data_IF_632042913014
#
_entry.id   IF_632042913014
#
_cell.length_a   1.000
_cell.length_b   1.000
_cell.length_c   1.000
_cell.angle_alpha   90.00
_cell.angle_beta   90.00
_cell.angle_gamma   90.00
#
_symmetry.space_group_name_H-M   'P 1'
#
loop_
_entity.id
_entity.type
_entity.pdbx_description
1 polymer ?
#
# COMPACT_ATOMS: atom_id res chain seq x y z
N UNK A 1 29.81 -0.71 -4.55
CA UNK A 1 29.12 0.23 -4.38
C UNK A 1 28.52 1.06 -5.76
N UNK A 2 28.24 1.21 -6.29
CA UNK A 2 28.35 2.41 -7.55
C UNK A 2 28.42 3.70 -7.45
N UNK A 3 29.15 4.38 -7.76
CA UNK A 3 29.26 5.69 -7.43
C UNK A 3 28.32 6.72 -7.95
N UNK A 4 27.66 7.60 -7.34
CA UNK A 4 26.96 8.34 -7.42
C UNK A 4 25.37 7.67 -6.91
N UNK A 5 24.71 6.85 -6.77
CA UNK A 5 24.14 5.54 -6.75
C UNK A 5 23.68 5.56 -5.14
N UNK A 6 22.69 6.02 -4.59
CA UNK A 6 22.16 6.31 -3.17
C UNK A 6 21.15 4.99 -3.12
N UNK A 7 21.33 3.88 -2.29
CA UNK A 7 20.53 3.25 -1.79
C UNK A 7 19.67 3.40 -0.67
N UNK A 8 18.35 3.60 -0.57
CA UNK A 8 17.66 3.79 1.11
C UNK A 8 16.61 3.27 1.13
N UNK A 9 16.21 2.73 2.54
CA UNK A 9 14.61 2.67 2.78
C UNK A 9 13.95 3.70 2.90
N UNK A 10 12.86 4.32 2.42
CA UNK A 10 11.86 5.07 3.14
C UNK A 10 11.57 4.98 4.62
N UNK A 11 11.31 5.89 5.25
CA UNK A 11 11.37 5.39 6.96
C UNK A 11 9.95 5.05 7.01
N UNK A 12 9.54 4.53 7.67
CA UNK A 12 7.91 3.76 8.45
C UNK A 12 7.60 4.01 9.64
N UNK A 13 6.66 3.76 9.74
CA UNK A 13 5.93 3.17 11.26
C UNK A 13 5.25 2.80 10.99
N UNK A 14 4.57 1.93 11.90
CA UNK A 14 4.01 0.96 12.07
C UNK A 14 2.50 1.14 13.27
N UNK A 15 1.67 1.03 12.67
CA UNK A 15 0.46 1.14 14.22
C UNK A 15 0.23 -0.53 14.04
N UNK A 16 0.43 -0.83 15.04
CA UNK A 16 0.09 -2.20 15.52
C UNK A 16 -1.10 -2.73 15.77
N UNK A 17 -1.49 -3.87 15.79
CA UNK A 17 -3.06 -4.28 15.94
C UNK A 17 -3.78 -4.40 17.16
N UNK A 18 -3.08 -3.78 18.00
CA UNK A 18 -3.40 -3.64 19.25
C UNK A 18 -4.42 -2.44 19.27
N UNK A 19 -4.06 -1.25 18.21
CA UNK A 19 -5.12 -0.03 17.97
C UNK A 19 -5.84 -0.15 17.38
N UNK A 20 -6.23 -1.06 16.79
CA UNK A 20 -7.54 -1.79 15.64
C UNK A 20 -8.22 -2.10 16.86
N UNK A 21 -7.63 -3.34 17.76
CA UNK A 21 -8.51 -3.60 18.14
C UNK A 21 -9.09 -2.95 19.49
N UNK A 22 -8.37 -1.85 20.09
CA UNK A 22 -8.77 -0.58 20.65
C UNK A 22 -10.04 0.57 20.33
N UNK A 23 -9.45 0.67 19.34
CA UNK A 23 -10.43 1.54 18.14
C UNK A 23 -11.75 0.85 17.83
N UNK A 24 -12.01 -0.51 17.40
CA UNK A 24 -12.86 -1.12 17.28
C UNK A 24 -13.82 -1.33 18.92
N UNK A 25 -13.03 -1.13 20.20
CA UNK A 25 -13.98 -1.33 21.44
C UNK A 25 -14.01 -0.23 22.26
N UNK A 26 -13.64 0.66 21.54
CA UNK A 26 -13.87 2.65 22.25
C UNK A 26 -14.97 2.93 21.38
N UNK A 27 -15.83 2.25 20.01
CA UNK A 27 -16.55 3.33 19.39
C UNK A 27 -17.48 2.01 19.14
N UNK A 28 -17.59 0.73 19.87
CA UNK A 28 -18.28 -0.17 19.84
C UNK A 28 -18.91 -0.87 18.69
N UNK A 29 -18.04 -0.63 17.35
CA UNK A 29 -18.17 -0.71 15.75
C UNK A 29 -18.25 -2.37 15.61
N UNK A 30 -18.33 -3.51 16.75
CA UNK A 30 -18.66 -5.06 16.15
C UNK A 30 -19.65 -5.16 15.64
N UNK A 31 -20.76 -4.29 15.95
CA UNK A 31 -22.23 -4.67 15.67
C UNK A 31 -21.84 -4.81 13.76
N UNK A 32 -20.98 -3.60 13.25
CA UNK A 32 -20.96 -3.93 11.84
C UNK A 32 -20.42 -4.90 11.08
N UNK A 33 -19.79 -6.57 12.13
CA UNK A 33 -19.92 -7.58 11.66
C UNK A 33 -21.24 -8.48 11.44
N UNK A 34 -22.07 -8.15 12.11
CA UNK A 34 -23.27 -8.74 11.99
C UNK A 34 -24.55 -8.39 11.41
N UNK A 35 -24.11 -7.18 10.55
CA UNK A 35 -25.09 -6.40 9.69
C UNK A 35 -24.94 -6.37 8.60
N UNK A 36 -25.74 -6.01 7.20
CA UNK A 36 -25.01 -5.67 6.64
C UNK A 36 -25.64 -4.09 5.83
N UNK A 37 -24.21 -3.32 5.71
CA UNK A 37 -23.97 -2.19 5.34
C UNK A 37 -23.85 -2.15 4.02
N UNK A 38 -23.50 -0.86 3.07
CA UNK A 38 -22.41 -1.03 2.18
C UNK A 38 -21.64 -0.39 2.51
N UNK A 39 -20.43 0.22 1.47
CA UNK A 39 -19.00 0.36 2.06
C UNK A 39 -19.03 1.63 2.22
N UNK A 40 -19.68 2.17 1.39
CA UNK A 40 -19.95 3.90 2.23
C UNK A 40 -20.33 4.05 3.09
N UNK A 41 -21.64 3.32 4.10
CA UNK A 41 -22.15 3.22 5.27
C UNK A 41 -21.16 3.19 6.16
N UNK A 42 -20.21 1.50 6.19
CA UNK A 42 -19.22 1.58 6.77
C UNK A 42 -17.93 2.60 6.87
N UNK A 43 -17.78 3.43 5.88
CA UNK A 43 -16.59 4.50 5.59
C UNK A 43 -16.92 5.56 6.55
N UNK A 44 -18.14 5.68 6.12
CA UNK A 44 -18.87 7.15 7.02
C UNK A 44 -18.48 6.57 8.77
N UNK A 45 -19.03 5.45 9.23
CA UNK A 45 -19.11 5.02 10.38
C UNK A 45 -17.46 5.11 11.29
N UNK A 46 -16.63 4.84 10.12
CA UNK A 46 -15.43 4.79 11.19
C UNK A 46 -14.86 6.02 10.87
N UNK A 47 -14.93 6.85 9.52
CA UNK A 47 -14.63 8.33 9.57
C UNK A 47 -14.81 8.95 10.62
N UNK A 48 -15.82 9.53 11.32
CA UNK A 48 -16.79 9.64 12.45
C UNK A 48 -16.52 9.32 13.70
N UNK A 49 -15.78 7.94 13.57
CA UNK A 49 -15.65 7.48 14.74
C UNK A 49 -13.91 8.11 15.73
N UNK A 50 -13.73 8.23 17.07
CA UNK A 50 -13.31 8.60 17.74
C UNK A 50 -11.81 7.58 17.56
N UNK A 51 -10.55 8.51 17.26
CA UNK A 51 -9.04 7.34 17.57
C UNK A 51 -8.74 7.53 19.45
N UNK A 52 -8.20 6.97 19.79
CA UNK A 52 -7.43 6.87 20.85
C UNK A 52 -6.51 7.73 21.00
N UNK A 53 -6.48 8.42 22.35
CA UNK A 53 -5.50 9.30 22.50
C UNK A 53 -4.09 9.25 22.15
N UNK A 54 -3.90 8.12 22.83
CA UNK A 54 -2.59 7.94 22.53
C UNK A 54 -1.98 7.85 21.59
N UNK A 55 -2.71 7.33 20.51
CA UNK A 55 -2.50 7.01 19.09
C UNK A 55 -2.50 8.68 18.39
N UNK A 56 -3.03 9.29 18.79
CA UNK A 56 -3.43 10.70 18.08
C UNK A 56 -2.14 11.12 18.78
N UNK A 57 -1.48 11.76 20.06
CA UNK A 57 -0.82 12.00 20.28
C UNK A 57 0.89 11.27 19.54
N UNK A 58 1.06 10.17 19.38
CA UNK A 58 1.57 9.28 18.96
C UNK A 58 2.20 9.94 16.73
N UNK A 59 1.37 9.82 16.94
CA UNK A 59 0.88 10.40 15.23
C UNK A 59 1.00 11.62 15.02
N UNK A 60 0.51 12.70 15.67
CA UNK A 60 1.49 14.01 15.99
C UNK A 60 2.61 14.27 15.98
N UNK A 61 3.71 13.39 17.19
CA UNK A 61 4.67 13.53 17.28
C UNK A 61 5.73 13.19 15.67
N UNK A 62 5.03 11.71 15.11
CA UNK A 62 5.54 11.64 13.97
C UNK A 62 5.35 12.67 12.44
N UNK A 63 3.85 13.08 12.71
CA UNK A 63 4.05 13.91 11.38
C UNK A 63 5.33 15.49 11.45
N UNK A 64 5.09 15.68 13.04
CA UNK A 64 6.33 16.69 12.93
C UNK A 64 7.84 16.38 12.47
N UNK A 65 8.24 15.24 12.11
CA UNK A 65 9.34 14.97 11.78
C UNK A 65 9.18 14.63 10.49
N UNK A 66 8.01 14.01 9.48
CA UNK A 66 7.74 13.87 8.21
C UNK A 66 8.42 15.81 7.42
N UNK A 67 8.68 15.90 6.42
CA UNK A 67 8.17 16.82 5.37
C UNK A 67 7.83 16.55 3.62
N UNK A 68 7.16 14.83 3.79
CA UNK A 68 6.97 13.99 2.19
C UNK A 68 6.13 13.83 2.29
N UNK A 69 5.19 13.33 1.52
CA UNK A 69 3.31 12.87 1.34
C UNK A 69 4.06 11.42 1.96
N UNK A 70 2.57 11.10 2.46
CA UNK A 70 3.10 9.33 2.93
C UNK A 70 1.92 8.67 1.99
N UNK A 71 1.78 7.50 2.26
CA UNK A 71 1.06 6.22 2.06
C UNK A 71 0.94 5.44 3.24
N UNK A 72 -0.54 5.63 3.64
CA UNK A 72 -0.94 4.82 4.67
C UNK A 72 -1.95 3.68 3.62
N UNK A 73 -0.80 2.23 4.29
CA UNK A 73 -0.91 0.71 3.75
C UNK A 73 -1.75 0.19 4.89
N UNK A 74 -2.66 -0.85 4.14
CA UNK A 74 -2.98 -1.93 5.43
C UNK A 74 -1.57 -3.14 5.21
N UNK A 75 -1.81 -3.67 6.26
CA UNK A 75 -0.81 -5.02 6.98
C UNK A 75 -1.26 -5.80 7.77
N UNK A 76 -2.51 -7.02 7.12
CA UNK A 76 -2.66 -7.89 7.60
C UNK A 76 -2.12 -9.11 7.84
N UNK A 77 -3.11 -10.32 8.29
CA UNK A 77 -2.32 -11.62 8.07
C UNK A 77 -2.47 -12.20 7.22
N UNK A 78 -3.86 -12.43 6.89
CA UNK A 78 -4.12 -12.60 5.15
C UNK A 78 -3.25 -11.90 3.95
N UNK A 79 -3.13 -10.95 3.95
CA UNK A 79 -1.97 -10.33 2.75
C UNK A 79 -1.00 -11.10 2.66
N UNK A 80 -0.45 -11.55 4.64
CA UNK A 80 0.78 -12.13 4.10
C UNK A 80 0.85 -14.34 3.91
N UNK A 81 -0.32 -14.34 3.19
CA UNK A 81 -0.68 -15.83 3.43
C UNK A 81 -0.06 -15.65 2.13
N UNK A 82 0.72 -17.21 2.27
CA UNK A 82 1.19 -17.94 1.70
C UNK A 82 0.33 -18.93 0.32
N UNK A 83 -0.74 -19.25 1.13
CA UNK A 83 -1.76 -19.98 0.47
C UNK A 83 -2.95 -19.88 -0.80
N UNK A 84 -2.56 -18.42 -0.43
CA UNK A 84 -3.73 -17.28 -0.80
C UNK A 84 -3.32 -15.87 -1.18
N UNK A 85 -2.90 -15.91 -2.29
CA UNK A 85 -2.66 -14.03 -1.82
C UNK A 85 -3.52 -13.14 -1.90
N UNK A 86 -3.58 -12.29 -1.31
CA UNK A 86 -4.56 -11.42 -0.79
C UNK A 86 -4.38 -9.82 -1.22
N UNK A 87 -2.99 -9.56 -2.29
CA UNK A 87 -2.68 -8.32 -2.72
C UNK A 87 -3.75 -7.56 -3.61
N UNK A 88 -3.96 -6.23 -2.70
CA UNK A 88 -5.41 -5.05 -3.48
C UNK A 88 -6.17 -5.25 -3.22
N UNK A 89 -6.90 -6.13 -1.98
CA UNK A 89 -8.10 -6.09 -1.44
C UNK A 89 -8.24 -4.86 -0.75
N UNK A 90 -7.71 -4.41 0.17
CA UNK A 90 -7.38 -3.43 1.13
C UNK A 90 -6.87 -2.24 0.86
N UNK A 91 -7.59 -1.16 1.37
CA UNK A 91 -7.23 0.25 0.70
C UNK A 91 -5.57 1.11 1.13
N UNK A 92 -5.16 1.04 0.22
CA UNK A 92 -4.08 2.17 0.24
C UNK A 92 -4.59 3.76 -0.11
N UNK A 93 -4.35 4.81 0.90
CA UNK A 93 -4.37 6.06 1.03
C UNK A 93 -3.01 6.60 0.67
N UNK A 94 -2.92 7.68 -0.43
CA UNK A 94 -1.87 8.48 -0.29
C UNK A 94 -2.50 9.98 0.03
N UNK A 95 -1.22 10.77 1.29
CA UNK A 95 -1.62 11.66 1.87
C UNK A 95 0.14 12.62 1.35
N UNK A 96 -0.91 14.20 1.03
CA UNK A 96 0.11 15.00 0.37
C UNK A 96 0.64 15.58 1.63
N UNK A 97 1.68 16.12 1.20
CA UNK A 97 2.29 17.11 2.46
C UNK A 97 2.14 18.05 2.52
N UNK A 98 2.07 19.00 3.84
CA UNK A 98 1.41 19.99 4.15
C UNK A 98 1.59 20.56 5.35
N UNK A 99 2.15 21.80 5.84
CA UNK A 99 2.84 22.15 6.38
C UNK A 99 1.98 22.57 8.02
N UNK A 100 0.51 22.61 7.54
CA UNK A 100 -0.31 22.56 8.29
C UNK A 100 -0.37 21.12 9.13
N UNK A 101 -0.04 21.66 10.56
CA UNK A 101 0.14 20.47 11.56
C UNK A 101 -1.14 19.21 11.79
N UNK A 102 -2.00 20.12 12.25
CA UNK A 102 -3.85 19.90 12.27
C UNK A 102 -4.17 19.34 10.92
N UNK A 103 -3.99 20.34 10.06
CA UNK A 103 -4.35 19.69 8.68
C UNK A 103 -3.65 17.77 8.39
N UNK A 104 -2.65 18.29 8.29
CA UNK A 104 -2.02 16.96 7.88
C UNK A 104 -2.05 15.33 9.03
N UNK A 105 -2.29 15.83 10.40
CA UNK A 105 -3.09 15.32 11.17
C UNK A 105 -4.28 14.76 11.34
N UNK A 106 -5.29 15.70 10.54
CA UNK A 106 -6.63 14.92 10.09
C UNK A 106 -6.36 14.30 9.05
N UNK A 107 -5.72 14.78 7.53
CA UNK A 107 -5.79 13.69 6.96
C UNK A 107 -5.01 12.00 6.87
N UNK A 108 -4.21 12.20 7.61
CA UNK A 108 -3.57 11.08 8.44
C UNK A 108 -4.34 9.65 9.07
N UNK A 109 -5.40 10.47 10.31
CA UNK A 109 -6.32 10.13 10.99
C UNK A 109 -7.48 9.66 9.99
N UNK A 110 -8.04 10.41 8.96
CA UNK A 110 -9.15 9.90 8.15
C UNK A 110 -8.63 8.88 7.43
N UNK A 111 -7.27 8.70 6.94
CA UNK A 111 -6.69 7.65 6.13
C UNK A 111 -6.09 6.21 6.89
N UNK A 112 -5.83 6.26 8.06
CA UNK A 112 -6.00 5.45 8.68
C UNK A 112 -7.24 4.38 9.55
N UNK A 113 -8.23 4.79 9.56
CA UNK A 113 -9.49 5.11 9.88
C UNK A 113 -10.37 4.44 8.69
N UNK A 114 -10.07 4.98 6.94
CA UNK A 114 -10.50 4.31 6.13
C UNK A 114 -9.79 3.24 5.72
N UNK A 115 -8.47 2.24 6.17
CA UNK A 115 -7.73 1.48 6.09
C UNK A 115 -8.32 0.37 6.98
N UNK A 116 -8.80 0.95 8.13
CA UNK A 116 -9.79 0.11 9.21
C UNK A 116 -10.90 -0.44 9.09
N UNK A 117 -11.33 0.37 7.72
CA UNK A 117 -12.64 0.11 7.50
C UNK A 117 -12.61 -0.65 6.70
N UNK A 118 -11.89 -0.95 5.55
CA UNK A 118 -11.55 -1.67 4.69
C UNK A 118 -11.36 -3.13 4.94
N UNK A 119 -11.11 -3.26 5.91
CA UNK A 119 -11.78 -4.98 6.36
C UNK A 119 -13.18 -5.55 6.38
N UNK A 120 -13.71 -4.55 6.64
CA UNK A 120 -15.06 -5.19 6.81
C UNK A 120 -15.94 -4.19 5.34
N UNK A 121 -15.15 -3.92 4.11
CA UNK A 121 -16.30 -3.84 3.09
C UNK A 121 -16.15 -4.97 2.19
N UNK A 122 -17.35 -4.99 1.19
CA UNK A 122 -17.77 -6.43 0.71
C UNK A 122 -16.55 -7.25 -0.03
N UNK A 123 -15.69 -6.61 -1.01
CA UNK A 123 -14.99 -7.34 -1.02
C UNK A 123 -13.61 -8.20 -0.15
N UNK A 124 -13.41 -7.12 0.85
CA UNK A 124 -12.90 -8.26 2.23
C UNK A 124 -14.01 -9.20 2.64
N UNK A 125 -15.34 -9.28 3.07
CA UNK A 125 -15.76 -10.23 3.67
C UNK A 125 -16.12 -11.39 2.83
N UNK A 126 -16.62 -11.27 1.21
CA UNK A 126 -16.39 -11.75 0.56
C UNK A 126 -15.33 -12.99 0.42
N UNK A 127 -13.84 -12.78 0.61
CA UNK A 127 -12.77 -13.00 0.63
C UNK A 127 -12.33 -13.91 1.66
N UNK A 128 -12.64 -13.67 3.10
CA UNK A 128 -13.07 -13.96 4.11
C UNK A 128 -13.48 -15.01 4.25
N UNK A 129 -14.64 -15.27 3.55
CA UNK A 129 -15.87 -16.12 3.57
C UNK A 129 -15.49 -17.15 2.97
N UNK A 130 -14.88 -17.22 1.88
CA UNK A 130 -13.96 -17.90 1.13
C UNK A 130 -12.80 -19.14 1.20
N UNK A 131 -12.33 -18.35 2.19
CA UNK A 131 -11.14 -18.59 2.85
C UNK A 131 -10.75 -19.55 4.36
N UNK A 132 -12.32 -20.07 4.89
CA UNK A 132 -12.59 -20.39 6.05
C UNK A 132 -11.98 -19.74 7.40
N UNK A 133 -12.01 -18.34 6.98
CA UNK A 133 -11.33 -17.56 8.14
C UNK A 133 -12.75 -16.79 8.91
N UNK A 134 -12.68 -16.33 9.73
CA UNK A 134 -13.45 -15.50 10.51
C UNK A 134 -13.43 -14.18 10.43
N UNK A 135 -13.93 -13.52 9.90
CA UNK A 135 -13.75 -11.84 10.05
C UNK A 135 -13.97 -11.08 11.73
N UNK A 136 -14.43 -11.80 12.07
CA UNK A 136 -14.15 -11.13 13.69
C UNK A 136 -12.78 -11.69 14.67
N UNK A 137 -12.25 -12.49 13.44
CA UNK A 137 -10.70 -12.81 14.32
C UNK A 137 -9.25 -11.73 13.01
N UNK A 138 -10.16 -11.04 12.35
CA UNK A 138 -9.29 -10.32 11.55
C UNK A 138 -8.97 -9.32 11.85
N UNK A 139 -7.61 -8.73 12.00
CA UNK A 139 -6.72 -7.51 12.76
C UNK A 139 -6.09 -6.79 11.64
N UNK A 140 -6.13 -5.30 11.77
CA UNK A 140 -5.39 -4.56 10.94
C UNK A 140 -4.29 -3.93 11.42
N UNK A 141 -2.92 -4.21 11.10
CA UNK A 141 -2.07 -3.24 11.22
C UNK A 141 -1.68 -2.13 10.29
N UNK A 142 -1.61 -0.92 10.26
CA UNK A 142 -1.41 0.30 9.55
C UNK A 142 0.11 0.53 9.40
N UNK A 143 0.67 0.29 8.14
CA UNK A 143 2.17 0.34 7.50
C UNK A 143 1.74 2.37 7.30
N UNK A 144 2.31 3.53 7.60
CA UNK A 144 2.93 4.89 7.26
C UNK A 144 4.25 4.72 7.08
N UNK A 145 4.01 4.84 5.68
CA UNK A 145 5.31 4.91 4.77
C UNK A 145 5.58 6.52 4.06
N UNK A 146 6.60 7.15 3.89
CA UNK A 146 7.27 8.06 3.75
C UNK A 146 7.21 7.83 1.66
N UNK A 147 6.50 8.93 1.10
CA UNK A 147 6.70 8.53 -0.76
C UNK A 147 8.19 8.71 -1.17
N UNK A 148 8.72 8.26 -1.78
CA UNK A 148 9.88 8.41 -2.33
C UNK A 148 9.48 9.30 -3.64
N UNK A 149 10.58 10.33 -4.12
CA UNK A 149 10.00 11.04 -5.37
C UNK A 149 10.38 12.42 -5.06
N UNK A 150 10.18 13.15 -6.36
CA UNK A 150 10.50 14.37 -6.16
C UNK A 150 9.00 15.23 -6.47
N UNK A 151 8.95 16.87 -6.36
CA UNK A 151 8.25 17.77 -6.63
C UNK A 151 8.92 18.17 -8.07
N UNK A 152 7.04 18.37 -8.78
CA UNK A 152 7.61 18.38 -10.25
C UNK A 152 6.62 18.73 -10.72
N UNK A 153 6.26 19.99 -11.24
CA UNK A 153 4.77 20.78 -11.87
C UNK A 153 4.26 21.25 -10.43
N UNK A 154 4.04 21.18 -9.27
CA UNK A 154 3.10 21.09 -8.76
C UNK A 154 2.54 19.34 -7.68
N UNK A 155 2.99 18.84 -8.62
CA UNK A 155 2.79 17.11 -8.12
C UNK A 155 4.16 16.30 -7.54
N UNK A 156 3.90 15.68 -7.21
CA UNK A 156 5.03 14.83 -5.75
C UNK A 156 5.03 13.44 -6.46
N UNK A 157 5.89 12.97 -7.49
CA UNK A 157 5.93 11.48 -7.79
C UNK A 157 7.82 10.50 -7.75
N UNK A 158 7.94 9.80 -7.82
CA UNK A 158 9.07 9.28 -8.19
C UNK A 158 9.06 9.04 -9.29
N UNK A 159 10.60 9.54 -10.23
CA UNK A 159 10.70 9.62 -11.31
C UNK A 159 10.28 7.84 -12.23
N UNK A 160 10.50 6.88 -11.91
CA UNK A 160 9.79 5.28 -11.79
C UNK A 160 9.70 4.75 -10.60
N UNK A 161 8.84 3.65 -10.84
CA UNK A 161 8.16 2.47 -10.01
C UNK A 161 8.79 1.26 -10.20
N UNK A 162 9.14 -0.04 -9.28
CA UNK A 162 8.96 -1.16 -10.06
C UNK A 162 9.35 -2.64 -9.18
N UNK A 163 9.19 -3.39 -9.08
CA UNK A 163 9.16 -4.58 -8.58
C UNK A 163 10.37 -5.09 -9.37
N UNK A 164 11.39 -5.91 -8.65
CA UNK A 164 12.43 -6.82 -8.73
C UNK A 164 11.92 -8.17 -7.86
N UNK A 165 12.82 -8.73 -8.38
CA UNK A 165 12.44 -10.63 -8.27
C UNK A 165 13.46 -11.01 -8.33
N UNK A 166 14.01 -12.13 -7.13
CA UNK A 166 15.76 -12.85 -7.61
C UNK A 166 15.67 -13.86 -8.22
N UNK A 167 13.96 -14.36 -8.43
CA UNK A 167 13.56 -15.71 -9.05
C UNK A 167 12.59 -14.83 -10.47
N UNK A 168 13.25 -15.35 -11.81
CA UNK A 168 12.42 -15.39 -13.21
C UNK A 168 11.49 -16.55 -13.88
N UNK A 169 10.71 -17.13 -12.96
CA UNK A 169 9.38 -17.88 -13.44
C UNK A 169 9.51 -18.17 -14.92
N UNK A 170 9.38 -17.16 -15.96
CA UNK A 170 9.17 -17.21 -17.34
C UNK A 170 9.82 -16.71 -18.07
N UNK A 171 11.67 -17.07 -17.88
CA UNK A 171 13.11 -16.68 -18.81
C UNK A 171 12.26 -16.34 -20.10
N UNK A 172 12.96 -15.71 -21.04
CA UNK A 172 12.72 -15.45 -22.16
C UNK A 172 14.25 -15.67 -23.13
N UNK A 173 14.11 -16.04 -24.32
CA UNK A 173 15.66 -16.57 -24.72
C UNK A 173 16.58 -16.93 -23.93
N UNK A 174 17.68 -16.27 -23.54
CA UNK A 174 18.86 -16.19 -23.22
C UNK A 174 18.86 -16.03 -21.81
N UNK A 175 18.06 -15.48 -21.26
CA UNK A 175 17.26 -15.74 -19.29
C UNK A 175 17.62 -16.66 -19.15
N UNK A 176 17.80 -17.20 -17.51
CA UNK A 176 17.82 -17.92 -16.43
C UNK A 176 17.14 -17.97 -15.28
N UNK A 177 16.23 -18.61 -14.54
CA UNK A 177 15.46 -18.53 -13.72
C UNK A 177 16.44 -17.48 -12.40
N UNK A 178 17.94 -17.39 -12.25
CA UNK A 178 18.76 -16.75 -11.13
C UNK A 178 18.97 -15.80 -12.03
N UNK A 179 18.31 -14.99 -12.85
CA UNK A 179 18.93 -14.08 -13.74
C UNK A 179 18.10 -12.55 -13.00
N UNK A 180 16.85 -13.12 -12.38
CA UNK A 180 15.89 -12.72 -12.04
C UNK A 180 15.16 -11.30 -12.99
N UNK A 181 14.06 -10.56 -12.62
CA UNK A 181 13.12 -10.27 -12.98
C UNK A 181 12.82 -8.82 -12.39
N UNK A 182 12.52 -7.50 -13.62
CA UNK A 182 12.01 -6.34 -12.98
C UNK A 182 11.13 -6.16 -13.71
N UNK A 183 10.09 -5.62 -13.26
CA UNK A 183 8.78 -4.71 -13.84
C UNK A 183 8.85 -3.53 -13.12
N UNK A 184 8.93 -2.59 -14.44
CA UNK A 184 9.33 -0.95 -13.99
C UNK A 184 8.49 -0.17 -14.73
N UNK A 185 7.83 0.87 -14.33
CA UNK A 185 6.60 1.53 -14.95
C UNK A 185 6.97 3.11 -14.45
N UNK A 186 6.97 4.19 -15.15
CA UNK A 186 7.46 5.61 -15.14
C UNK A 186 6.31 6.25 -13.72
N UNK A 187 6.66 6.80 -12.99
CA UNK A 187 5.57 7.65 -11.76
C UNK A 187 5.42 6.65 -10.83
N UNK A 188 4.36 6.53 -10.32
CA UNK A 188 3.87 5.61 -9.33
C UNK A 188 3.78 4.31 -9.47
N UNK A 189 3.73 3.41 -8.82
CA UNK A 189 4.42 2.09 -9.05
C UNK A 189 2.63 1.42 -8.78
N UNK A 190 1.60 2.09 -8.84
CA UNK A 190 0.69 1.32 -9.13
C UNK A 190 0.05 0.71 -10.21
N UNK A 191 0.13 0.84 -11.71
CA UNK A 191 0.47 -0.01 -12.48
C UNK A 191 1.43 -1.45 -12.73
N UNK A 192 2.68 -1.14 -11.72
CA UNK A 192 3.76 -2.36 -11.54
C UNK A 192 2.43 -3.85 -10.80
N UNK A 193 1.48 -3.32 -9.92
CA UNK A 193 0.95 -4.04 -9.05
C UNK A 193 -0.20 -4.22 -9.53
N UNK A 194 -1.33 -3.71 -10.04
CA UNK A 194 -2.51 -4.10 -10.75
C UNK A 194 -2.39 -4.75 -11.83
N UNK A 195 -0.86 -5.03 -12.73
CA UNK A 195 -0.41 -5.66 -13.73
C UNK A 195 -0.94 -4.51 -14.71
N UNK A 196 -1.10 -3.28 -14.91
CA UNK A 196 -0.97 -2.59 -15.97
C UNK A 196 0.35 -2.75 -16.95
N UNK A 197 0.31 -2.17 -17.62
CA UNK A 197 1.92 -1.84 -19.05
C UNK A 197 2.71 -1.75 -17.98
N UNK A 198 4.07 -2.51 -18.01
CA UNK A 198 4.80 -2.16 -17.24
C UNK A 198 6.15 -2.58 -18.09
N UNK A 199 7.74 -1.94 -18.43
CA UNK A 199 8.33 -2.69 -18.80
C UNK A 199 9.03 -3.61 -17.89
N UNK A 200 9.61 -4.72 -18.55
CA UNK A 200 10.02 -6.00 -18.24
C UNK A 200 11.60 -6.39 -18.52
N UNK A 201 12.13 -6.51 -18.19
CA UNK A 201 13.82 -6.51 -18.25
C UNK A 201 14.08 -7.51 -17.40
N UNK A 202 15.56 -8.71 -17.71
CA UNK A 202 16.43 -9.04 -16.70
C UNK A 202 17.27 -8.45 -16.39
N UNK A 203 17.65 -8.21 -15.03
CA UNK A 203 18.50 -7.62 -14.55
C UNK A 203 19.72 -7.89 -14.88
N UNK A 204 19.99 -8.84 -15.67
CA UNK A 204 21.33 -9.74 -16.32
C UNK A 204 21.59 -9.24 -17.53
N UNK A 205 20.57 -8.58 -18.42
CA UNK A 205 20.47 -8.02 -19.81
C UNK A 205 19.49 -7.39 -19.87
N UNK A 206 19.81 -5.83 -19.52
CA UNK A 206 19.16 -4.67 -18.50
C UNK A 206 18.27 -3.96 -20.28
N UNK A 207 19.09 -4.39 -21.22
CA UNK A 207 19.04 -3.65 -22.23
C UNK A 207 18.18 -4.31 -23.28
N UNK A 208 17.43 -5.52 -22.98
CA UNK A 208 16.87 -6.53 -23.42
C UNK A 208 15.47 -6.21 -23.49
N UNK A 209 14.65 -5.47 -23.55
CA UNK A 209 13.68 -4.72 -23.03
C UNK A 209 12.27 -5.87 -23.87
N UNK A 210 11.21 -6.52 -23.61
CA UNK A 210 10.53 -6.91 -24.17
C UNK A 210 9.58 -6.07 -25.18
N UNK A 211 8.70 -5.81 -24.54
CA UNK A 211 8.01 -4.27 -24.63
C UNK A 211 8.21 -3.50 -26.09
N UNK A 212 9.99 -2.89 -25.94
CA UNK A 212 10.51 -2.58 -27.22
C UNK A 212 11.57 -3.06 -27.83
N UNK A 213 11.06 -4.65 -27.92
CA UNK A 213 12.07 -4.98 -28.62
C UNK A 213 11.57 -5.24 -30.40
N UNK A 214 10.53 -4.62 -30.82
CA UNK A 214 9.85 -4.68 -32.20
C UNK A 214 9.57 -3.45 -32.22
N UNK A 215 9.17 -2.50 -33.66
CA UNK A 215 8.43 -0.96 -33.31
C UNK A 215 6.91 -1.52 -32.94
N UNK A 216 6.52 -2.87 -33.58
CA UNK A 216 5.19 -3.03 -33.46
C UNK A 216 4.85 -3.25 -31.73
N UNK A 217 5.87 -4.14 -31.49
CA UNK A 217 5.10 -3.60 -29.93
C UNK A 217 5.55 -2.29 -28.98
N UNK A 218 6.37 -1.96 -29.36
CA UNK A 218 6.76 -0.51 -28.78
C UNK A 218 5.72 0.67 -28.99
N UNK A 219 4.59 0.36 -29.59
CA UNK A 219 3.25 1.23 -30.54
C UNK A 219 2.55 0.77 -29.86
N UNK A 220 2.26 -0.57 -29.38
CA UNK A 220 0.92 -0.66 -28.46
C UNK A 220 1.01 -0.53 -27.09
#
# INVERSE_FOLDING_TARGET
MHEGVRIMIPRSVVIATEYFDEFIRLNGLKYIISQEFSDEEILSEFVSSYVPPRLQQELKAYIRTVRTPLAVRSSSKLEDSHYQPFAGIYSTYMIPYTDNEDQMLRLLLRAVKSVYASVYFAASRAYIQSSQNLISEEKMAVIIQEVCGTEQDGLFFPTCSGVARSINYYPIGDERPEDGVCNVAMGLGKLVVDGGRTLRFSPRYPQKVLQTSTPELALR
#
